data_IF_605124239629
#
_entry.id   IF_605124239629
#
_cell.length_a   1.000
_cell.length_b   1.000
_cell.length_c   1.000
_cell.angle_alpha   90.00
_cell.angle_beta   90.00
_cell.angle_gamma   90.00
#
_symmetry.space_group_name_H-M   'P 1'
#
loop_
_entity.id
_entity.type
_entity.pdbx_description
1 polymer ?
#
# COMPACT_ATOMS: atom_id res chain seq x y z
N UNK A 1 22.39 46.34 7.89
CA UNK A 1 22.68 44.96 8.38
C UNK A 1 21.02 44.56 8.18
N UNK A 2 20.69 43.64 7.04
CA UNK A 2 19.72 43.59 7.29
C UNK A 2 19.01 42.23 8.04
N UNK A 3 18.30 42.04 8.63
CA UNK A 3 18.56 41.05 9.96
C UNK A 3 18.56 38.96 8.92
N UNK A 4 18.46 38.44 9.33
CA UNK A 4 18.98 37.12 8.40
C UNK A 4 17.52 36.54 8.35
N UNK A 5 17.88 35.64 7.13
CA UNK A 5 16.43 34.71 6.98
C UNK A 5 16.03 34.22 7.90
N UNK A 6 14.88 34.60 8.61
CA UNK A 6 14.23 33.62 9.37
C UNK A 6 14.10 32.32 9.07
N UNK A 7 15.41 31.55 9.71
CA UNK A 7 14.83 29.60 9.08
C UNK A 7 13.61 29.49 10.13
N UNK A 8 12.41 29.55 9.20
CA UNK A 8 10.69 28.64 9.42
C UNK A 8 11.04 27.56 9.97
N UNK A 9 11.18 27.40 11.45
CA UNK A 9 11.51 25.91 11.94
C UNK A 9 10.13 25.50 12.16
N UNK A 10 9.18 25.68 10.44
CA UNK A 10 7.91 25.05 11.28
C UNK A 10 7.49 24.26 10.44
N UNK A 11 6.33 23.34 10.38
CA UNK A 11 5.53 22.82 9.54
C UNK A 11 4.86 23.66 8.31
N UNK A 12 5.74 23.69 7.03
CA UNK A 12 5.12 24.35 5.92
C UNK A 12 3.62 23.38 5.07
N UNK A 13 2.64 24.02 5.27
CA UNK A 13 1.52 23.53 4.40
C UNK A 13 1.97 23.91 3.42
N UNK A 14 1.73 22.54 2.13
CA UNK A 14 1.13 22.77 0.80
C UNK A 14 2.65 22.59 -0.26
N UNK A 15 3.92 22.01 0.98
CA UNK A 15 5.14 21.73 0.35
C UNK A 15 5.47 20.39 0.80
N UNK A 16 4.54 19.79 1.53
CA UNK A 16 5.22 18.51 2.00
C UNK A 16 3.90 17.21 0.97
N UNK A 17 4.77 16.51 0.37
CA UNK A 17 4.56 15.59 -0.24
C UNK A 17 3.75 14.51 0.39
N UNK A 18 2.55 14.01 -0.51
CA UNK A 18 1.72 13.12 0.28
C UNK A 18 2.13 12.16 -0.49
N UNK A 19 1.31 10.69 -0.34
CA UNK A 19 1.45 9.53 -1.27
C UNK A 19 -0.10 8.65 -0.32
N UNK A 20 -0.68 8.38 -1.50
CA UNK A 20 -1.66 7.21 -1.17
C UNK A 20 -1.13 5.88 -0.70
N UNK A 21 -1.74 5.65 -0.02
CA UNK A 21 -1.21 4.04 0.43
C UNK A 21 -2.67 3.02 1.28
N UNK A 22 -3.20 2.31 0.43
CA UNK A 22 -3.78 1.06 0.43
C UNK A 22 -2.95 -0.51 1.30
N UNK A 23 -3.65 -0.67 2.26
CA UNK A 23 -3.37 -2.13 2.23
C UNK A 23 -4.65 -3.16 1.80
N UNK A 24 -4.93 -4.69 1.65
CA UNK A 24 -5.51 -5.13 1.46
C UNK A 24 -4.99 -7.49 1.53
N UNK A 25 -5.20 -8.15 1.11
CA UNK A 25 -5.53 -9.29 1.78
C UNK A 25 -6.23 -9.84 0.55
N UNK A 26 -5.12 -10.98 -0.16
CA UNK A 26 -5.40 -11.79 -1.43
C UNK A 26 -5.68 -12.94 -1.05
N UNK A 27 -6.38 -13.56 -1.22
CA UNK A 27 -6.65 -15.23 -0.87
C UNK A 27 -6.80 -15.90 -2.27
N UNK A 28 -5.88 -17.02 -1.68
CA UNK A 28 -5.87 -18.27 -3.06
C UNK A 28 -6.96 -18.50 -3.58
N UNK A 29 -7.16 -18.81 -4.84
CA UNK A 29 -8.26 -19.34 -5.41
C UNK A 29 -8.70 -20.14 -4.84
N UNK A 30 -9.97 -20.69 -4.49
CA UNK A 30 -10.80 -21.80 -4.20
C UNK A 30 -10.54 -23.47 -4.81
N UNK A 31 -10.37 -22.94 -6.24
CA UNK A 31 -10.03 -24.00 -7.08
C UNK A 31 -8.71 -24.97 -6.88
N UNK A 32 -7.55 -23.85 -6.18
CA UNK A 32 -6.47 -24.32 -6.38
C UNK A 32 -5.84 -24.87 -4.34
N UNK A 33 -7.34 -24.58 -3.96
CA UNK A 33 -6.45 -24.95 -2.20
C UNK A 33 -6.63 -26.84 -2.23
N UNK A 34 -5.74 -27.16 -1.91
CA UNK A 34 -6.09 -28.68 -1.24
C UNK A 34 -8.04 -28.99 -0.25
N UNK A 35 -8.39 -29.80 -0.90
CA UNK A 35 -9.19 -30.50 -0.24
C UNK A 35 -8.86 -30.82 1.39
N UNK A 36 -9.98 -30.02 2.44
CA UNK A 36 -9.84 -30.29 3.44
C UNK A 36 -9.01 -29.02 4.06
N UNK A 37 -8.67 -28.10 3.31
CA UNK A 37 -7.59 -27.09 4.26
C UNK A 37 -8.00 -25.37 3.94
N UNK A 38 -7.97 -24.83 4.71
CA UNK A 38 -8.22 -23.27 5.01
C UNK A 38 -7.26 -22.42 3.62
N UNK A 39 -7.74 -22.03 2.96
CA UNK A 39 -7.50 -21.38 1.56
C UNK A 39 -6.12 -20.24 2.47
N UNK A 40 -5.04 -20.12 1.75
CA UNK A 40 -3.78 -19.91 1.92
C UNK A 40 -4.88 -17.78 1.53
N UNK A 41 -3.90 -17.08 2.60
CA UNK A 41 -3.51 -15.32 2.36
C UNK A 41 -2.49 -14.64 1.74
N UNK A 42 -1.77 -13.76 1.59
CA UNK A 42 -1.17 -12.58 1.58
C UNK A 42 -1.48 -11.35 1.81
N UNK A 43 -0.71 -10.58 2.68
CA UNK A 43 -0.94 -9.32 2.74
C UNK A 43 -0.05 -8.54 1.17
N UNK A 44 -1.20 -7.74 0.81
CA UNK A 44 -0.07 -6.61 -0.16
C UNK A 44 -0.27 -5.10 0.44
N UNK A 45 0.15 -4.30 -0.55
CA UNK A 45 0.24 -2.75 -0.07
C UNK A 45 0.39 -2.49 -1.39
N UNK A 46 -0.88 -1.42 -1.98
CA UNK A 46 -0.76 -0.92 -3.11
C UNK A 46 -0.55 0.24 -2.89
N UNK A 47 -0.03 1.39 -3.48
CA UNK A 47 0.25 2.62 -3.35
C UNK A 47 -0.11 3.65 -5.08
N UNK A 48 0.27 5.22 -4.62
CA UNK A 48 0.28 5.72 -6.07
C UNK A 48 -1.23 5.44 -6.84
N UNK A 49 -0.92 5.34 -7.92
CA UNK A 49 -1.93 4.85 -9.03
C UNK A 49 -2.46 3.79 -8.87
N UNK A 50 -1.90 2.61 -7.83
CA UNK A 50 -2.88 1.63 -7.98
C UNK A 50 -3.42 1.57 -6.81
N UNK A 51 -4.04 2.46 -6.37
CA UNK A 51 -5.18 2.76 -4.98
C UNK A 51 -6.59 2.41 -5.62
N UNK A 52 -7.30 1.92 -4.97
CA UNK A 52 -8.98 1.86 -4.97
C UNK A 52 -8.65 1.12 -7.08
N UNK A 53 -7.36 0.36 -7.74
CA UNK A 53 -7.22 -0.29 -8.96
C UNK A 53 -8.55 -1.70 -8.90
N UNK A 54 -8.60 -2.17 -7.18
CA UNK A 54 -9.51 -3.40 -7.20
C UNK A 54 -10.59 -3.53 -6.09
N UNK A 55 -11.74 -4.08 -6.18
CA UNK A 55 -12.60 -4.37 -4.90
C UNK A 55 -12.70 -5.62 -4.35
N UNK A 56 -12.96 -6.12 -3.06
CA UNK A 56 -13.46 -7.11 -2.60
C UNK A 56 -14.03 -8.06 -3.47
N UNK A 57 -13.70 -9.08 -3.46
CA UNK A 57 -13.79 -10.10 -4.34
C UNK A 57 -13.71 -10.23 -6.16
N UNK A 58 -12.79 -9.37 -6.63
CA UNK A 58 -12.19 -9.20 -8.02
C UNK A 58 -11.11 -10.15 -7.95
N UNK A 59 -10.99 -10.92 -8.63
CA UNK A 59 -10.08 -11.38 -9.30
C UNK A 59 -8.86 -10.92 -9.61
N UNK A 60 -7.57 -11.16 -9.15
CA UNK A 60 -6.26 -9.98 -9.45
C UNK A 60 -5.31 -10.98 -9.39
N UNK A 61 -4.86 -10.71 -10.32
CA UNK A 61 -2.88 -11.35 -10.48
C UNK A 61 -2.28 -9.88 -9.82
N UNK A 62 -1.28 -10.55 -9.27
CA UNK A 62 -0.60 -8.97 -8.27
C UNK A 62 0.67 -9.32 -8.71
N UNK A 63 1.66 -8.37 -8.71
CA UNK A 63 2.91 -8.46 -9.12
C UNK A 63 3.78 -7.54 -8.21
N UNK A 64 4.71 -8.00 -7.47
CA UNK A 64 5.42 -6.92 -6.87
C UNK A 64 6.41 -7.75 -5.80
N UNK A 65 6.91 -6.67 -4.96
CA UNK A 65 8.38 -7.30 -4.29
C UNK A 65 7.92 -7.74 -2.74
N UNK A 66 8.40 -9.09 -2.60
CA UNK A 66 7.91 -9.78 -1.25
C UNK A 66 8.72 -9.25 -0.22
N UNK A 67 8.64 -8.21 0.64
CA UNK A 67 8.89 -7.67 1.99
C UNK A 67 8.80 -8.64 3.14
N UNK A 68 9.47 -9.30 3.66
CA UNK A 68 9.20 -9.63 4.89
C UNK A 68 9.44 -8.70 6.23
N UNK A 69 8.64 -8.19 6.73
CA UNK A 69 8.29 -7.74 8.23
C UNK A 69 9.38 -8.41 9.13
N UNK A 70 10.16 -7.78 9.34
CA UNK A 70 11.42 -8.23 10.49
C UNK A 70 11.16 -6.95 11.21
#
# INVERSE_FOLDING_TARGET
MGAPPTEVSGMQYGISVYQDYQRGSLQEAPEDCPAGQLPGSVEFVLSDQLVDECKPGDRVDLVGVLKPMS
#
